data_IF_025359636673
#
_entry.id   IF_025359636673
#
_cell.length_a   1.000
_cell.length_b   1.000
_cell.length_c   1.000
_cell.angle_alpha   90.00
_cell.angle_beta   90.00
_cell.angle_gamma   90.00
#
_symmetry.space_group_name_H-M   'P 1'
#
loop_
_entity.id
_entity.type
_entity.pdbx_description
1 polymer ?
#
# COMPACT_ATOMS: atom_id res chain seq x y z
N UNK A 1 1.18 21.77 5.92
CA UNK A 1 -0.15 20.88 6.98
C UNK A 1 1.08 20.20 7.39
N UNK A 2 1.78 19.30 6.64
CA UNK A 2 2.75 18.12 6.86
C UNK A 2 3.84 17.98 8.04
N UNK A 3 4.88 19.51 7.54
CA UNK A 3 5.99 19.21 8.32
C UNK A 3 5.74 20.03 9.08
N UNK A 4 4.54 20.48 9.67
CA UNK A 4 4.14 20.82 11.51
C UNK A 4 4.04 19.58 12.47
N UNK A 5 3.94 18.37 11.57
CA UNK A 5 4.16 17.33 12.90
C UNK A 5 4.78 16.62 12.72
N UNK A 6 6.03 16.99 12.23
CA UNK A 6 7.12 16.19 12.38
C UNK A 6 7.72 15.58 13.59
N UNK A 7 8.29 15.15 14.20
CA UNK A 7 8.94 14.39 15.12
C UNK A 7 7.53 14.18 16.40
N UNK A 8 6.09 14.34 16.15
CA UNK A 8 5.03 14.34 16.94
C UNK A 8 4.69 12.99 16.93
N UNK A 9 4.03 12.47 18.12
CA UNK A 9 3.46 11.37 17.88
C UNK A 9 2.51 10.93 17.43
N UNK A 10 2.68 9.50 16.30
CA UNK A 10 1.59 9.31 15.88
C UNK A 10 0.59 9.16 16.01
N UNK A 11 0.13 8.75 17.26
CA UNK A 11 -0.93 8.17 17.77
C UNK A 11 -1.52 10.07 18.77
N UNK A 12 -1.21 10.82 18.65
CA UNK A 12 -1.41 12.01 19.05
C UNK A 12 -1.79 12.81 17.63
N UNK A 13 -1.17 12.61 16.40
CA UNK A 13 -1.66 12.88 15.49
C UNK A 13 -3.22 11.97 14.65
N UNK A 14 -2.99 11.21 14.99
CA UNK A 14 -4.14 10.24 14.38
C UNK A 14 -5.31 10.36 15.76
N UNK A 15 -5.49 11.02 16.30
CA UNK A 15 -6.58 11.74 17.38
C UNK A 15 -6.71 11.04 18.93
N UNK A 16 -5.50 9.49 18.81
CA UNK A 16 -6.03 8.30 19.98
C UNK A 16 -4.63 8.72 21.04
N UNK A 17 -4.75 8.07 21.89
CA UNK A 17 -3.67 7.93 22.73
C UNK A 17 -2.20 7.66 22.15
N UNK A 18 -0.62 8.34 23.01
CA UNK A 18 0.12 8.23 22.21
C UNK A 18 1.26 7.05 22.40
N UNK A 19 0.98 6.32 21.12
CA UNK A 19 1.77 5.35 20.95
C UNK A 19 3.43 5.23 21.04
N UNK A 20 4.62 5.96 21.59
CA UNK A 20 5.90 6.16 21.59
C UNK A 20 6.11 5.76 20.24
N UNK A 21 5.52 6.40 19.18
CA UNK A 21 6.29 5.88 17.78
C UNK A 21 6.00 7.77 17.10
N UNK A 22 7.17 8.04 16.75
CA UNK A 22 7.38 9.64 16.01
C UNK A 22 7.06 9.20 14.71
N UNK A 23 6.54 10.41 13.54
CA UNK A 23 6.48 11.00 12.59
C UNK A 23 7.75 10.90 11.77
N UNK A 24 8.23 10.14 10.94
CA UNK A 24 9.62 10.91 10.90
C UNK A 24 9.31 10.89 8.91
N UNK A 25 10.18 12.10 8.43
CA UNK A 25 10.74 12.78 7.57
C UNK A 25 10.46 12.23 6.12
N UNK A 26 11.24 10.34 5.93
CA UNK A 26 11.44 9.64 5.08
C UNK A 26 11.70 8.50 5.23
N UNK A 27 11.21 7.48 4.40
CA UNK A 27 10.99 6.00 4.73
C UNK A 27 12.45 5.83 4.83
N UNK A 28 13.51 6.68 4.40
CA UNK A 28 15.17 5.98 4.86
C UNK A 28 15.53 5.71 5.98
N UNK A 29 14.56 6.82 7.29
CA UNK A 29 15.02 7.16 8.37
C UNK A 29 14.04 5.79 8.87
N UNK A 30 12.91 6.00 8.38
CA UNK A 30 12.10 4.29 9.02
C UNK A 30 12.77 3.05 8.87
N UNK A 31 13.12 3.12 7.91
CA UNK A 31 14.55 1.49 7.55
C UNK A 31 15.48 1.29 8.35
N UNK A 32 15.91 2.78 8.96
CA UNK A 32 17.55 2.54 9.69
C UNK A 32 16.76 2.14 10.81
N UNK A 33 16.08 2.95 11.35
CA UNK A 33 15.48 3.14 12.85
C UNK A 33 14.40 1.88 13.40
N UNK A 34 13.52 1.77 12.51
CA UNK A 34 12.14 0.83 13.25
C UNK A 34 12.30 -0.58 12.16
N UNK A 35 12.94 -0.49 11.53
CA UNK A 35 13.03 -2.01 10.80
C UNK A 35 11.70 -2.78 10.63
N UNK A 36 10.31 -2.34 10.10
CA UNK A 36 9.24 -2.89 9.94
C UNK A 36 9.24 -4.24 8.82
N UNK A 37 8.19 -4.90 9.54
CA UNK A 37 7.86 -6.09 8.40
C UNK A 37 7.41 -6.13 7.24
N UNK A 38 6.22 -4.65 7.68
CA UNK A 38 4.87 -4.50 6.32
C UNK A 38 5.00 -2.97 6.92
N UNK A 39 4.70 -2.19 5.45
CA UNK A 39 4.21 -1.33 5.23
C UNK A 39 2.89 -1.15 4.72
N UNK A 40 2.41 0.05 4.55
CA UNK A 40 0.79 0.00 3.54
C UNK A 40 1.19 1.68 3.26
N UNK A 41 1.03 1.63 1.82
CA UNK A 41 1.89 3.08 0.94
C UNK A 41 0.46 3.50 0.31
N UNK A 42 -0.36 4.56 1.14
CA UNK A 42 -1.09 5.25 0.21
C UNK A 42 -1.03 6.37 -0.26
N UNK A 43 0.01 6.52 -0.69
CA UNK A 43 0.96 8.23 -1.20
C UNK A 43 0.51 8.61 -2.40
N UNK A 44 1.17 9.40 -3.25
CA UNK A 44 0.98 9.49 -4.62
C UNK A 44 1.41 8.91 -5.93
N UNK A 45 1.03 8.68 -6.68
CA UNK A 45 1.34 7.86 -7.95
C UNK A 45 2.70 8.17 -8.36
N UNK A 46 3.09 9.48 -8.22
CA UNK A 46 4.18 10.30 -8.56
C UNK A 46 5.16 9.88 -7.57
N UNK A 47 5.32 9.06 -6.75
CA UNK A 47 6.51 8.88 -6.34
C UNK A 47 6.20 7.02 -5.20
N UNK A 48 4.91 5.96 -5.35
CA UNK A 48 4.80 5.20 -5.20
C UNK A 48 5.80 4.09 -5.56
N UNK A 49 6.43 4.25 -7.12
CA UNK A 49 7.11 2.87 -7.58
C UNK A 49 8.78 3.22 -6.75
N UNK A 50 9.28 4.83 -6.86
CA UNK A 50 10.53 4.36 -5.78
C UNK A 50 10.41 4.11 -4.91
N UNK A 51 9.10 4.88 -3.93
CA UNK A 51 8.98 4.10 -2.18
C UNK A 51 9.06 2.26 -2.48
N UNK A 52 8.25 2.02 -3.25
CA UNK A 52 8.11 0.38 -3.45
C UNK A 52 9.08 -0.26 -4.06
N UNK A 53 9.83 0.25 -4.66
CA UNK A 53 11.46 -0.03 -5.01
C UNK A 53 12.31 0.23 -3.91
N UNK A 54 12.61 1.06 -3.07
CA UNK A 54 12.99 0.86 -1.75
C UNK A 54 12.58 -0.09 -0.77
N UNK A 55 11.64 -0.12 -0.50
CA UNK A 55 11.16 -0.89 0.87
C UNK A 55 11.33 -2.53 0.51
N UNK A 56 10.90 -2.92 -1.10
CA UNK A 56 11.32 -3.92 -1.30
C UNK A 56 12.65 -4.26 -1.07
N UNK A 57 13.81 -3.59 -1.70
CA UNK A 57 14.77 -3.48 -1.77
C UNK A 57 15.58 -3.88 -0.24
N UNK A 58 14.92 -3.28 0.54
CA UNK A 58 15.22 -3.36 2.31
C UNK A 58 14.59 -5.02 2.82
N UNK A 59 14.01 -6.05 1.64
CA UNK A 59 13.60 -6.96 2.58
C UNK A 59 12.09 -6.88 2.89
N UNK A 60 11.91 -5.37 2.78
CA UNK A 60 10.64 -5.29 3.57
C UNK A 60 8.73 -5.56 2.73
N UNK A 61 7.86 -6.34 3.26
CA UNK A 61 6.81 -6.35 2.21
C UNK A 61 5.74 -4.90 2.15
N UNK A 62 5.11 -4.95 1.11
CA UNK A 62 4.69 -3.47 1.09
C UNK A 62 2.95 -4.07 0.44
N UNK A 63 2.11 -3.11 1.17
CA UNK A 63 1.19 -3.01 1.04
C UNK A 63 0.63 -1.83 -0.09
N UNK A 64 0.28 -1.57 -1.54
CA UNK A 64 0.36 -0.59 -1.95
C UNK A 64 -1.26 -0.39 -2.67
N UNK A 65 -1.93 1.02 -1.99
CA UNK A 65 -3.43 1.45 -2.01
C UNK A 65 -3.24 2.22 -3.16
N UNK A 66 -2.38 2.78 -3.78
CA UNK A 66 -2.34 4.07 -4.52
C UNK A 66 -2.47 3.77 -6.04
N UNK A 67 -2.91 3.88 -6.88
CA UNK A 67 -3.11 3.78 -8.24
C UNK A 67 -1.90 4.59 -9.36
N UNK A 68 -1.46 4.24 -10.49
CA UNK A 68 -0.60 4.56 -11.22
C UNK A 68 0.55 4.03 -11.54
N UNK A 69 0.74 2.71 -10.91
CA UNK A 69 1.58 1.80 -11.41
C UNK A 69 1.38 1.15 -12.89
N UNK A 70 2.46 1.62 -13.58
CA UNK A 70 2.55 1.13 -15.05
C UNK A 70 2.47 -0.68 -14.91
N UNK A 71 2.31 -1.29 -15.82
CA UNK A 71 2.65 -3.13 -15.85
C UNK A 71 4.16 -3.03 -15.77
N UNK A 72 5.03 -2.69 -16.42
CA UNK A 72 6.41 -2.87 -16.47
C UNK A 72 6.93 -1.85 -15.23
N UNK A 73 6.54 -1.47 -14.43
CA UNK A 73 7.02 -0.97 -13.12
C UNK A 73 6.00 -2.36 -12.13
N UNK A 74 5.11 -2.74 -12.53
CA UNK A 74 5.08 -4.18 -11.62
C UNK A 74 5.62 -5.39 -11.60
N UNK A 75 6.19 -5.28 -12.97
CA UNK A 75 7.00 -6.16 -13.26
C UNK A 75 8.36 -6.67 -12.95
N UNK A 76 8.86 -4.85 -12.65
CA UNK A 76 10.13 -4.70 -11.48
C UNK A 76 10.27 -5.09 -10.46
N UNK A 77 9.12 -4.27 -9.63
CA UNK A 77 8.96 -4.57 -8.46
C UNK A 77 8.57 -6.19 -8.17
N UNK A 78 8.11 -6.63 -8.54
CA UNK A 78 7.99 -8.62 -8.73
C UNK A 78 9.36 -9.06 -8.43
N UNK A 79 10.18 -8.63 -9.80
CA UNK A 79 11.24 -9.02 -9.88
C UNK A 79 12.28 -8.48 -8.35
N UNK A 80 12.39 -7.63 -7.66
CA UNK A 80 12.78 -6.84 -7.16
C UNK A 80 12.77 -7.73 -5.54
N UNK A 81 11.44 -7.61 -5.45
CA UNK A 81 10.44 -8.20 -4.11
C UNK A 81 11.08 -9.80 -3.95
N UNK A 82 10.95 -10.55 -5.23
CA UNK A 82 11.24 -11.84 -5.15
C UNK A 82 12.94 -12.18 -4.99
N UNK A 83 14.02 -11.18 -5.08
CA UNK A 83 15.38 -11.34 -4.94
C UNK A 83 15.37 -11.14 -3.72
N UNK A 84 14.60 -10.39 -3.12
CA UNK A 84 14.93 -9.69 -1.77
C UNK A 84 14.04 -10.37 -0.14
N UNK A 85 13.12 -11.88 -1.19
CA UNK A 85 12.33 -12.22 -0.09
C UNK A 85 11.24 -11.20 0.40
N UNK A 86 10.65 -10.05 -0.43
CA UNK A 86 9.70 -9.22 -0.31
C UNK A 86 8.70 -9.69 -0.97
N UNK A 87 7.52 -9.25 -0.26
CA UNK A 87 5.97 -9.58 -1.18
C UNK A 87 5.54 -7.79 -0.92
N UNK A 88 5.02 -8.16 -2.48
CA UNK A 88 4.16 -7.13 -2.71
C UNK A 88 2.38 -7.35 -2.86
N UNK A 89 1.50 -6.32 -2.02
CA UNK A 89 0.25 -6.44 -2.91
C UNK A 89 0.16 -5.15 -3.33
N UNK A 90 -0.21 -5.32 -4.49
CA UNK A 90 -0.98 -3.79 -5.05
C UNK A 90 -2.80 -4.42 -5.23
N UNK A 91 -3.55 -3.11 -4.29
CA UNK A 91 -4.94 -3.18 -4.07
C UNK A 91 -5.57 -2.18 -4.21
N UNK A 92 -6.14 -1.64 -5.24
CA UNK A 92 -6.60 -0.65 -5.73
C UNK A 92 -7.95 -0.33 -5.00
N UNK A 93 -8.80 -1.04 -3.93
CA UNK A 93 -9.77 -1.68 -3.19
C UNK A 93 -9.37 -2.32 -1.86
N UNK A 94 -9.40 -1.82 -1.13
CA UNK A 94 -9.64 -2.47 0.44
C UNK A 94 -10.69 -3.03 0.68
N UNK A 95 -12.01 -2.60 0.40
CA UNK A 95 -13.04 -2.89 0.99
C UNK A 95 -13.64 -4.15 0.43
N UNK A 96 -13.44 -4.92 1.65
CA UNK A 96 -13.91 -6.11 1.52
C UNK A 96 -15.16 -6.67 0.71
N UNK A 97 -16.02 -6.21 1.25
CA UNK A 97 -17.17 -6.17 0.86
C UNK A 97 -17.81 -6.05 -0.90
N UNK A 98 -16.56 -4.95 -1.19
CA UNK A 98 -16.41 -4.53 -2.70
C UNK A 98 -15.69 -5.08 -3.29
N UNK A 99 -14.71 -5.66 -3.08
CA UNK A 99 -13.61 -7.21 -3.12
C UNK A 99 -14.24 -8.71 -3.55
N UNK A 100 -15.63 -8.85 -2.10
CA UNK A 100 -16.58 -9.98 -2.45
C UNK A 100 -17.52 -9.59 -3.95
N UNK A 101 -18.15 -8.54 -3.91
CA UNK A 101 -18.74 -8.60 -4.64
C UNK A 101 -18.16 -8.60 -6.13
N UNK A 102 -17.31 -8.00 -6.70
CA UNK A 102 -16.63 -8.06 -7.54
C UNK A 102 -16.29 -10.01 -8.07
N UNK A 103 -16.19 -10.72 -6.89
CA UNK A 103 -15.56 -11.72 -7.42
C UNK A 103 -16.75 -12.70 -7.20
N UNK A 104 -18.08 -12.66 -6.58
CA UNK A 104 -19.30 -13.04 -6.76
C UNK A 104 -19.90 -12.66 -7.86
N UNK A 105 -20.05 -11.56 -8.41
CA UNK A 105 -20.40 -10.97 -9.19
C UNK A 105 -19.90 -12.04 -10.64
N UNK A 106 -18.78 -12.12 -10.55
CA UNK A 106 -17.92 -12.76 -11.75
C UNK A 106 -18.20 -13.95 -11.71
N UNK A 107 -18.24 -14.86 -10.84
CA UNK A 107 -18.55 -15.95 -10.69
C UNK A 107 -20.39 -16.27 -11.13
N UNK A 108 -20.97 -15.52 -10.87
CA UNK A 108 -22.01 -15.98 -11.10
C UNK A 108 -23.06 -14.94 -12.82
N UNK A 109 -21.87 -14.40 -13.36
CA UNK A 109 -22.29 -13.91 -14.13
C UNK A 109 -22.21 -14.78 -15.54
N UNK A 110 -21.83 -15.94 -15.74
CA UNK A 110 -21.61 -17.25 -16.86
C UNK A 110 -23.56 -17.64 -16.69
N UNK A 111 -24.27 -17.37 -15.47
CA UNK A 111 -25.45 -18.02 -15.16
C UNK A 111 -26.92 -16.68 -15.03
N UNK A 112 -26.43 -15.74 -15.97
CA UNK A 112 -27.45 -14.48 -16.13
C UNK A 112 -27.59 -14.53 -17.50
N UNK A 113 -28.34 -14.13 -17.97
CA UNK A 113 -28.45 -13.91 -19.43
C UNK A 113 -28.77 -12.25 -19.52
N UNK A 114 -28.19 -11.50 -18.60
CA UNK A 114 -28.64 -10.19 -18.52
C UNK A 114 -27.61 -9.36 -17.25
N UNK A 115 -27.20 -8.24 -17.25
CA UNK A 115 -26.30 -7.90 -16.21
C UNK A 115 -26.67 -6.01 -16.40
N UNK A 116 -27.03 -5.75 -15.21
CA UNK A 116 -26.87 -4.05 -14.89
C UNK A 116 -26.23 -4.04 -13.86
N UNK A 117 -25.68 -2.63 -14.26
CA UNK A 117 -24.72 -1.89 -12.81
C UNK A 117 -25.35 -0.54 -12.26
N UNK A 118 -26.09 -0.29 -11.59
CA UNK A 118 -26.77 1.02 -10.52
C UNK A 118 -25.35 1.30 -9.21
N UNK A 119 -25.04 2.45 -9.64
CA UNK A 119 -24.39 2.88 -8.29
C UNK A 119 -24.99 4.45 -8.11
#
# INVERSE_FOLDING_TARGET
SIISTLGEDVGSVAGIEQLGIKMNASIDEVLDTNKPDVIVDFTNPAVIYENAKKMLSAGIHVVIGTTGLTAEQRDELDTIGRSNQANCLVAPNFSLGAVMMMKVSAELAPYFPNVEIIE
#
